data_IF_045835505095
#
_entry.id   IF_045835505095
#
_cell.length_a   1.000
_cell.length_b   1.000
_cell.length_c   1.000
_cell.angle_alpha   90.00
_cell.angle_beta   90.00
_cell.angle_gamma   90.00
#
_symmetry.space_group_name_H-M   'P 1'
#
loop_
_entity.id
_entity.type
_entity.pdbx_description
1 polymer ?
#
# COMPACT_ATOMS: atom_id res chain seq x y z
N UNK A 1 24.30 7.13 -13.58
CA UNK A 1 25.70 6.42 -14.03
C UNK A 1 26.98 7.54 -14.39
N UNK A 2 26.51 8.35 -15.00
CA UNK A 2 27.41 9.41 -15.77
C UNK A 2 28.79 9.87 -14.74
N UNK A 3 27.94 10.32 -13.92
CA UNK A 3 29.26 11.33 -13.22
C UNK A 3 29.62 10.64 -12.11
N UNK A 4 29.33 9.42 -11.76
CA UNK A 4 30.31 8.45 -10.69
C UNK A 4 31.24 7.94 -11.46
N UNK A 5 30.65 7.36 -12.90
CA UNK A 5 32.19 6.84 -13.73
C UNK A 5 33.09 7.78 -14.10
N UNK A 6 32.48 9.41 -14.33
CA UNK A 6 33.35 10.12 -14.69
C UNK A 6 34.36 10.79 -13.84
N UNK A 7 33.62 10.68 -12.23
CA UNK A 7 34.85 10.69 -10.76
C UNK A 7 35.46 9.64 -10.86
N UNK A 8 35.31 8.27 -10.96
CA UNK A 8 36.12 7.59 -10.91
C UNK A 8 37.71 7.27 -11.83
N UNK A 9 36.81 7.73 -13.12
CA UNK A 9 38.20 8.17 -14.35
C UNK A 9 38.80 8.98 -13.78
N UNK A 10 38.50 10.30 -13.34
CA UNK A 10 39.76 11.57 -13.44
C UNK A 10 40.06 11.12 -11.95
N UNK A 11 39.49 10.13 -10.86
CA UNK A 11 40.91 10.32 -9.45
C UNK A 11 41.70 8.79 -10.30
N UNK A 12 41.11 8.32 -11.48
CA UNK A 12 42.23 6.90 -11.74
C UNK A 12 43.11 7.60 -12.45
N UNK A 13 43.22 8.95 -13.27
CA UNK A 13 43.73 9.24 -14.20
C UNK A 13 44.75 10.37 -13.39
N UNK A 14 44.02 10.84 -12.18
CA UNK A 14 44.74 12.05 -11.42
C UNK A 14 46.04 11.44 -10.59
N UNK A 15 45.50 10.06 -10.31
CA UNK A 15 46.40 8.92 -9.62
C UNK A 15 47.95 8.10 -10.06
N UNK A 16 47.20 8.16 -11.52
CA UNK A 16 48.18 8.08 -12.60
C UNK A 16 49.47 9.19 -12.36
N UNK A 17 48.54 10.06 -13.21
CA UNK A 17 49.46 11.29 -13.13
C UNK A 17 50.22 11.83 -12.45
N UNK A 18 49.74 11.85 -10.87
CA UNK A 18 50.96 12.10 -9.16
C UNK A 18 52.06 11.33 -9.39
N UNK A 19 51.93 9.67 -10.02
CA UNK A 19 52.94 8.75 -10.01
C UNK A 19 53.91 9.32 -11.09
N UNK A 20 52.90 8.89 -12.12
CA UNK A 20 53.61 9.29 -14.01
C UNK A 20 54.96 10.21 -13.72
N UNK A 21 54.39 11.42 -13.72
CA UNK A 21 54.64 12.89 -13.21
C UNK A 21 56.20 13.05 -12.43
N UNK A 22 56.34 12.76 -11.05
CA UNK A 22 57.60 12.89 -11.05
C UNK A 22 58.76 11.81 -11.19
N UNK A 23 58.32 10.56 -11.83
CA UNK A 23 59.23 9.44 -12.54
C UNK A 23 59.37 10.25 -13.76
N UNK A 24 58.75 10.49 -14.68
CA UNK A 24 59.25 11.42 -16.04
C UNK A 24 60.16 12.22 -15.65
N UNK A 25 60.16 13.23 -14.32
CA UNK A 25 61.07 14.51 -13.97
C UNK A 25 62.66 13.75 -13.41
N UNK A 26 62.53 12.67 -12.64
CA UNK A 26 63.77 12.25 -11.81
C UNK A 26 64.62 11.09 -13.36
N UNK A 27 65.60 11.97 -14.34
CA UNK A 27 66.43 11.55 -14.77
C UNK A 27 67.39 10.24 -14.60
N UNK A 28 66.44 9.46 -13.72
CA UNK A 28 67.45 7.94 -12.94
C UNK A 28 66.33 7.22 -12.88
N UNK A 29 66.10 6.19 -14.24
CA UNK A 29 64.97 5.33 -14.26
C UNK A 29 65.62 3.72 -14.06
N UNK A 30 65.73 3.44 -13.08
CA UNK A 30 66.67 2.36 -12.41
C UNK A 30 65.42 1.22 -12.33
N UNK A 31 63.97 1.36 -12.01
CA UNK A 31 63.22 0.24 -12.39
C UNK A 31 62.15 0.74 -13.02
N UNK A 32 61.63 0.68 -14.38
CA UNK A 32 60.49 1.05 -14.62
C UNK A 32 59.60 0.26 -14.32
N UNK A 33 60.09 -1.44 -14.25
CA UNK A 33 58.98 -2.29 -14.06
C UNK A 33 58.64 -2.17 -12.68
N UNK A 34 58.75 -1.40 -11.76
CA UNK A 34 57.99 -1.24 -10.28
C UNK A 34 56.99 -0.01 -10.94
N UNK A 35 57.18 0.68 -11.83
CA UNK A 35 56.16 1.48 -11.98
C UNK A 35 55.16 1.03 -12.86
N UNK A 36 55.16 0.15 -13.53
CA UNK A 36 54.44 -0.36 -14.28
C UNK A 36 53.18 -1.27 -13.57
N UNK A 37 53.59 -1.78 -13.03
CA UNK A 37 53.13 -2.89 -11.85
C UNK A 37 52.66 -2.49 -11.16
N UNK A 38 52.89 -1.15 -10.71
CA UNK A 38 51.98 -0.77 -9.71
C UNK A 38 50.70 0.29 -10.20
N UNK A 39 51.16 0.85 -11.37
CA UNK A 39 49.77 0.94 -12.16
C UNK A 39 49.26 0.31 -12.49
N UNK A 40 49.22 -1.14 -13.12
CA UNK A 40 48.37 -1.90 -13.58
C UNK A 40 47.65 -2.78 -12.00
N UNK A 41 48.28 -2.83 -11.03
CA UNK A 41 48.13 -4.14 -9.87
C UNK A 41 46.46 -2.81 -8.92
N UNK A 42 47.05 -1.66 -8.56
CA UNK A 42 46.28 -0.84 -8.22
C UNK A 42 44.46 -0.79 -8.91
N UNK A 43 44.25 -0.92 -10.15
CA UNK A 43 43.12 -0.60 -10.57
C UNK A 43 42.78 -2.06 -10.61
N UNK A 44 43.27 -3.03 -11.02
CA UNK A 44 43.06 -4.35 -11.18
C UNK A 44 42.24 -4.52 -9.33
N UNK A 45 43.10 -4.19 -8.38
CA UNK A 45 42.85 -4.63 -6.73
C UNK A 45 41.40 -3.84 -7.00
N UNK A 46 41.38 -2.62 -7.15
CA UNK A 46 40.06 -1.56 -7.22
C UNK A 46 38.98 -2.83 -7.91
N UNK A 47 38.78 -3.42 -9.19
CA UNK A 47 37.94 -3.89 -9.50
C UNK A 47 37.77 -5.06 -9.07
N UNK A 48 38.96 -5.73 -8.69
CA UNK A 48 38.51 -7.10 -7.92
C UNK A 48 37.57 -6.82 -6.29
N UNK A 49 38.05 -5.50 -5.99
CA UNK A 49 37.76 -5.48 -4.58
C UNK A 49 36.16 -5.45 -4.82
N UNK A 50 35.90 -4.43 -5.89
CA UNK A 50 34.24 -4.03 -6.47
C UNK A 50 33.47 -4.93 -6.36
N UNK A 51 33.92 -6.36 -7.44
CA UNK A 51 33.60 -7.61 -7.50
C UNK A 51 33.13 -8.40 -6.61
N UNK A 52 34.52 -8.24 -5.25
CA UNK A 52 34.16 -8.95 -4.24
C UNK A 52 32.88 -8.47 -3.12
N UNK A 53 32.84 -7.45 -2.61
CA UNK A 53 32.28 -6.56 -2.40
C UNK A 53 30.82 -6.02 -3.02
N UNK A 54 30.57 -5.87 -4.17
CA UNK A 54 29.09 -6.21 -4.50
C UNK A 54 28.44 -6.78 -4.66
N UNK A 55 27.19 -6.70 -4.01
CA UNK A 55 26.02 -7.79 -3.78
C UNK A 55 25.18 -7.47 -4.71
N UNK A 56 25.55 -6.56 -5.91
CA UNK A 56 24.87 -6.22 -7.45
C UNK A 56 24.56 -6.54 -8.01
N UNK A 57 23.40 -7.59 -8.19
CA UNK A 57 23.37 -8.28 -10.02
C UNK A 57 23.09 -7.57 -10.66
N UNK A 58 24.04 -7.21 -11.25
CA UNK A 58 23.85 -6.51 -12.58
C UNK A 58 22.79 -6.73 -13.92
N UNK A 59 22.25 -8.39 -13.35
CA UNK A 59 21.74 -8.80 -14.95
C UNK A 59 20.10 -8.90 -14.49
N UNK A 60 19.59 -7.74 -13.48
CA UNK A 60 17.98 -7.75 -13.57
C UNK A 60 17.92 -6.93 -14.69
N UNK A 61 16.82 -6.89 -15.82
CA UNK A 61 16.61 -5.71 -16.70
C UNK A 61 15.70 -4.43 -16.06
N UNK A 62 15.88 -3.30 -16.44
CA UNK A 62 15.47 -2.20 -15.79
C UNK A 62 14.12 -1.69 -15.66
N UNK A 63 13.27 -2.89 -15.59
CA UNK A 63 12.09 -2.77 -15.40
C UNK A 63 11.84 -3.12 -13.67
N UNK A 64 11.61 -1.89 -12.82
CA UNK A 64 12.02 -2.39 -11.44
C UNK A 64 10.62 -3.02 -10.60
N UNK A 65 10.44 -4.00 -11.49
CA UNK A 65 9.60 -4.74 -10.67
C UNK A 65 10.35 -6.63 -10.30
N UNK A 66 10.71 -6.64 -9.35
CA UNK A 66 11.59 -7.77 -8.55
C UNK A 66 10.76 -8.75 -9.35
N UNK A 67 11.85 -10.02 -9.84
CA UNK A 67 11.28 -11.55 -10.14
C UNK A 67 10.30 -11.96 -9.16
N UNK A 68 9.56 -12.82 -9.98
CA UNK A 68 8.84 -13.37 -8.21
C UNK A 68 9.55 -14.35 -7.06
N UNK A 69 10.36 -14.83 -7.51
CA UNK A 69 11.43 -15.59 -7.03
C UNK A 69 11.52 -14.58 -5.81
N UNK A 70 12.56 -13.70 -6.76
CA UNK A 70 13.17 -12.48 -5.33
C UNK A 70 12.12 -12.45 -4.50
N UNK A 71 10.53 -11.42 -4.93
CA UNK A 71 9.73 -11.63 -3.99
C UNK A 71 9.77 -12.17 -3.16
N UNK A 72 9.53 -13.19 -3.31
CA UNK A 72 9.62 -14.72 -2.63
C UNK A 72 10.13 -14.63 -1.74
N UNK A 73 11.50 -14.76 -1.69
CA UNK A 73 12.89 -15.16 -0.96
C UNK A 73 12.77 -13.85 0.54
N UNK A 74 12.48 -12.73 -0.53
CA UNK A 74 12.98 -11.33 0.40
C UNK A 74 11.64 -11.23 1.63
N UNK A 75 10.43 -12.14 1.20
CA UNK A 75 8.88 -12.18 2.01
C UNK A 75 9.82 -13.48 3.09
N UNK A 76 10.21 -14.45 2.60
CA UNK A 76 10.92 -15.45 4.07
C UNK A 76 11.45 -14.73 4.22
N UNK A 77 12.46 -14.12 4.50
CA UNK A 77 13.92 -13.37 4.57
C UNK A 77 12.72 -12.75 6.54
N UNK A 78 12.15 -12.00 5.53
CA UNK A 78 11.42 -10.91 6.51
C UNK A 78 10.48 -11.52 8.25
N UNK A 79 9.67 -13.08 7.29
CA UNK A 79 9.00 -13.68 7.84
C UNK A 79 10.16 -14.36 9.24
N UNK A 80 11.18 -14.97 8.62
CA UNK A 80 12.40 -15.67 9.95
C UNK A 80 13.09 -14.59 11.02
N UNK A 81 13.17 -13.29 9.90
CA UNK A 81 13.98 -12.30 10.84
C UNK A 81 12.32 -11.79 12.35
N UNK A 82 11.39 -11.86 11.97
CA UNK A 82 9.96 -11.66 12.73
C UNK A 82 10.29 -12.80 13.54
N UNK A 83 10.02 -14.24 13.15
CA UNK A 83 10.25 -14.87 14.01
C UNK A 83 11.40 -15.07 15.10
N UNK A 84 12.77 -14.71 14.41
CA UNK A 84 13.42 -14.23 15.81
C UNK A 84 13.72 -13.53 16.58
N UNK A 85 12.80 -12.04 16.37
CA UNK A 85 12.75 -11.04 17.10
C UNK A 85 11.92 -11.69 18.17
N UNK A 86 10.48 -11.99 17.42
CA UNK A 86 9.58 -12.86 18.62
C UNK A 86 10.21 -13.60 20.08
N UNK A 87 11.26 -14.70 19.00
CA UNK A 87 11.83 -15.62 20.52
C UNK A 87 12.63 -14.59 21.15
N UNK A 88 13.40 -13.98 20.63
CA UNK A 88 13.94 -12.84 21.66
C UNK A 88 13.22 -12.07 23.05
N UNK A 89 11.62 -11.89 22.11
CA UNK A 89 10.84 -10.62 23.11
C UNK A 89 10.55 -11.91 24.14
N UNK A 90 10.38 -12.85 24.17
CA UNK A 90 9.96 -13.84 24.92
C UNK A 90 11.36 -14.37 26.02
N UNK A 91 12.30 -13.88 25.93
CA UNK A 91 13.18 -14.02 26.71
C UNK A 91 13.70 -12.24 27.13
N UNK A 92 13.28 -11.82 26.64
CA UNK A 92 13.19 -9.92 26.90
C UNK A 92 11.76 -9.40 27.16
N UNK A 93 10.94 -9.92 27.99
CA UNK A 93 9.37 -9.47 28.06
C UNK A 93 9.18 -8.20 28.23
N UNK A 94 10.09 -6.92 28.43
CA UNK A 94 10.17 -5.74 28.92
C UNK A 94 10.76 -4.75 27.89
N UNK A 95 11.11 -5.18 26.79
CA UNK A 95 11.50 -4.58 25.86
C UNK A 95 10.77 -4.00 24.88
N UNK A 96 10.47 -2.35 25.58
CA UNK A 96 9.54 -2.04 24.96
C UNK A 96 9.76 -1.55 23.50
N UNK A 97 10.52 -1.46 22.74
CA UNK A 97 11.69 -0.53 21.63
C UNK A 97 11.33 -2.53 20.86
N UNK A 98 11.68 -3.42 21.17
CA UNK A 98 11.68 -4.54 20.39
C UNK A 98 10.18 -4.99 20.39
N UNK A 99 8.81 -4.52 21.27
CA UNK A 99 7.91 -5.08 20.98
C UNK A 99 7.28 -3.59 19.91
N UNK A 100 8.03 -2.22 19.83
CA UNK A 100 7.36 -1.41 18.88
C UNK A 100 7.90 -2.12 17.49
N UNK A 101 9.11 -2.42 17.62
CA UNK A 101 9.77 -3.00 16.18
C UNK A 101 8.66 -4.06 15.51
N UNK A 102 8.54 -5.49 17.00
CA UNK A 102 7.80 -6.30 15.99
C UNK A 102 6.42 -5.93 15.85
N UNK A 103 5.59 -5.03 15.88
CA UNK A 103 4.24 -4.03 15.58
C UNK A 103 4.64 -3.88 14.07
N UNK A 104 5.85 -3.21 13.87
CA UNK A 104 5.80 -2.19 13.14
C UNK A 104 6.22 -3.28 11.79
N UNK A 105 6.92 -4.62 12.42
CA UNK A 105 7.24 -5.33 11.10
C UNK A 105 6.25 -6.27 10.83
N UNK A 106 4.55 -6.60 12.00
CA UNK A 106 3.54 -7.33 11.64
C UNK A 106 2.69 -6.02 10.70
N UNK A 107 2.96 -4.93 10.41
CA UNK A 107 2.25 -3.96 9.94
C UNK A 107 2.91 -4.24 8.17
N UNK A 108 4.23 -4.56 7.95
CA UNK A 108 4.90 -4.50 6.91
C UNK A 108 4.53 -5.67 6.29
N UNK A 109 4.30 -6.62 6.75
CA UNK A 109 3.82 -7.64 6.52
C UNK A 109 2.04 -8.12 6.21
N UNK A 110 1.36 -7.33 6.34
CA UNK A 110 0.26 -7.11 6.09
C UNK A 110 -0.43 -7.86 7.22
N UNK A 111 0.23 -8.16 8.50
CA UNK A 111 -0.56 -9.03 9.57
C UNK A 111 -0.55 -7.83 10.39
N UNK A 112 -2.10 -6.95 10.80
CA UNK A 112 -2.90 -6.36 11.60
C UNK A 112 -3.34 -6.29 12.94
N UNK A 113 -3.65 -7.39 12.68
CA UNK A 113 -4.08 -8.22 14.11
C UNK A 113 -2.92 -8.82 15.06
N UNK A 114 -2.05 -8.81 14.70
CA UNK A 114 -0.53 -9.44 15.20
C UNK A 114 0.41 -7.92 15.93
N UNK A 115 0.10 -6.63 15.17
CA UNK A 115 0.67 -5.92 15.11
C UNK A 115 -0.12 -5.16 16.57
N UNK A 116 -1.50 -4.63 16.19
CA UNK A 116 -2.06 -4.60 17.35
C UNK A 116 -1.63 -5.14 19.21
N UNK A 117 -1.45 -6.56 19.10
CA UNK A 117 -1.06 -6.86 20.06
C UNK A 117 0.36 -6.38 20.96
N UNK A 118 1.22 -6.25 19.53
CA UNK A 118 3.06 -6.19 20.15
C UNK A 118 2.93 -4.98 20.34
N UNK A 119 2.07 -3.90 19.48
CA UNK A 119 1.99 -2.44 20.11
C UNK A 119 1.55 -2.68 21.15
N UNK A 120 0.42 -2.98 21.56
CA UNK A 120 0.04 -3.11 23.11
C UNK A 120 0.44 -3.32 24.14
N UNK A 121 1.63 -4.19 23.78
CA UNK A 121 2.18 -4.81 24.87
C UNK A 121 3.54 -3.91 25.41
N UNK A 122 4.02 -3.27 24.02
CA UNK A 122 4.75 -1.76 24.44
C UNK A 122 3.99 -0.64 25.36
N UNK A 123 2.78 -0.92 25.09
CA UNK A 123 2.00 0.16 25.61
C UNK A 123 2.08 -0.36 27.28
N UNK A 124 1.75 -1.33 27.23
CA UNK A 124 1.57 -1.56 28.73
C UNK A 124 2.64 -1.51 29.82
N UNK A 125 4.22 -2.09 28.92
CA UNK A 125 5.47 -1.79 29.61
C UNK A 125 5.64 -0.03 29.51
N UNK A 126 4.97 0.73 29.10
CA UNK A 126 5.07 2.51 28.81
C UNK A 126 4.16 2.88 29.77
N UNK A 127 3.21 1.78 30.34
CA UNK A 127 2.19 2.77 31.14
C UNK A 127 1.12 3.23 30.22
N UNK A 128 1.45 3.00 28.97
CA UNK A 128 0.79 3.78 27.93
C UNK A 128 1.10 5.00 27.45
N UNK A 129 2.65 5.78 28.26
CA UNK A 129 3.30 6.94 27.89
C UNK A 129 3.33 6.93 26.73
N UNK A 130 4.26 5.85 25.99
CA UNK A 130 4.76 5.64 24.50
C UNK A 130 3.73 5.87 23.75
N UNK A 131 4.29 6.96 22.80
CA UNK A 131 3.39 7.79 21.52
C UNK A 131 4.03 7.19 19.99
N UNK A 132 4.81 6.59 20.15
CA UNK A 132 5.20 5.51 19.35
C UNK A 132 4.17 4.18 19.20
N UNK A 133 4.26 3.64 20.18
CA UNK A 133 3.56 2.38 20.47
C UNK A 133 1.90 2.74 20.42
N UNK A 134 1.13 3.62 20.45
CA UNK A 134 -0.17 4.32 20.94
C UNK A 134 -0.28 4.01 19.19
N UNK A 135 0.24 5.45 18.52
CA UNK A 135 0.18 5.81 17.27
C UNK A 135 0.16 4.28 16.65
N UNK A 136 1.23 3.48 16.44
CA UNK A 136 1.32 1.98 16.32
C UNK A 136 -0.34 1.31 16.39
N UNK A 137 -0.67 1.41 17.33
CA UNK A 137 -2.41 0.64 17.67
C UNK A 137 -2.91 1.18 17.26
N UNK A 138 -3.50 2.66 17.20
CA UNK A 138 -4.10 3.11 16.07
C UNK A 138 -4.27 2.60 14.65
N UNK A 139 -2.80 2.96 14.16
CA UNK A 139 -2.42 2.48 12.46
C UNK A 139 -2.66 1.07 12.52
N UNK A 140 -2.54 0.18 13.28
CA UNK A 140 -2.88 -1.33 13.70
C UNK A 140 -4.57 -1.33 13.25
N UNK A 141 -5.20 -0.95 13.73
CA UNK A 141 -6.75 -0.88 14.23
C UNK A 141 -7.36 0.01 12.92
N UNK A 142 -7.21 1.07 12.37
CA UNK A 142 -7.48 1.58 10.96
C UNK A 142 -6.99 0.28 9.65
N UNK A 143 -5.85 -0.43 9.70
CA UNK A 143 -5.84 -1.19 8.54
C UNK A 143 -6.77 -2.77 8.95
N UNK A 144 -6.78 -2.79 10.03
CA UNK A 144 -8.04 -4.02 10.04
C UNK A 144 -9.67 -3.62 10.15
N UNK A 145 -10.11 -2.18 10.04
CA UNK A 145 -11.30 -1.49 10.25
C UNK A 145 -10.92 -0.08 10.11
N UNK A 146 -10.86 0.17 8.53
CA UNK A 146 -11.57 1.99 8.68
C UNK A 146 -12.53 2.55 9.11
N UNK A 147 -13.45 2.19 9.53
CA UNK A 147 -14.27 2.69 10.25
C UNK A 147 -13.65 3.10 11.53
N UNK A 148 -12.72 2.65 11.99
CA UNK A 148 -12.66 2.94 13.51
C UNK A 148 -11.69 4.13 13.64
N UNK A 149 -11.30 4.63 12.40
CA UNK A 149 -10.97 5.87 12.64
C UNK A 149 -11.11 7.04 13.15
N UNK A 150 -12.79 7.47 12.56
CA UNK A 150 -13.59 8.15 13.40
C UNK A 150 -13.90 7.88 14.73
N UNK A 151 -14.13 6.77 15.54
CA UNK A 151 -14.42 6.63 16.52
C UNK A 151 -13.24 6.63 17.78
N UNK A 152 -12.65 6.20 18.71
CA UNK A 152 -12.03 6.11 19.93
C UNK A 152 -10.32 6.37 19.12
N UNK A 153 -10.35 5.86 18.19
CA UNK A 153 -9.08 5.71 18.06
C UNK A 153 -8.38 7.37 16.85
N UNK A 154 -9.35 7.57 16.49
CA UNK A 154 -9.32 8.95 16.27
C UNK A 154 -9.31 10.26 17.12
N UNK A 155 -9.31 9.74 18.16
CA UNK A 155 -9.70 10.44 19.59
C UNK A 155 -8.16 10.14 20.20
N UNK A 156 -7.81 9.38 20.11
CA UNK A 156 -6.10 8.69 20.56
C UNK A 156 -5.34 9.54 19.51
N UNK A 157 -5.78 9.83 18.51
CA UNK A 157 -4.35 10.39 17.19
C UNK A 157 -4.59 12.10 17.75
N UNK A 158 -5.83 12.50 18.11
CA UNK A 158 -5.88 13.83 18.62
C UNK A 158 -5.11 13.94 19.97
N UNK A 159 -5.30 13.37 20.58
CA UNK A 159 -4.53 13.62 22.22
C UNK A 159 -2.94 13.56 21.77
N UNK A 160 -2.93 12.56 20.73
CA UNK A 160 -1.08 12.32 20.82
C UNK A 160 -0.33 13.38 19.83
N UNK A 161 -1.89 14.07 18.71
CA UNK A 161 -1.40 15.71 18.01
C UNK A 161 -1.28 16.57 19.14
N UNK A 162 -1.96 17.03 19.88
CA UNK A 162 -2.06 17.71 20.94
C UNK A 162 -1.13 17.72 21.62
N UNK A 163 -0.25 16.74 22.19
CA UNK A 163 1.01 16.53 23.33
C UNK A 163 1.99 16.77 22.11
N UNK A 164 2.30 15.87 20.90
CA UNK A 164 3.08 16.33 19.97
C UNK A 164 2.67 16.89 18.26
N UNK A 165 2.60 18.44 18.43
CA UNK A 165 2.11 18.77 17.29
C UNK A 165 3.10 18.59 16.23
N UNK A 166 4.07 18.03 15.95
CA UNK A 166 4.77 18.03 14.89
C UNK A 166 5.11 16.35 14.85
N UNK A 167 4.47 15.76 15.21
CA UNK A 167 4.30 14.39 15.10
C UNK A 167 4.32 13.26 13.75
N UNK A 168 5.29 13.34 13.04
CA UNK A 168 4.32 12.70 11.13
C UNK A 168 3.87 12.00 11.19
N UNK A 169 3.47 10.68 11.67
CA UNK A 169 2.35 10.10 11.69
C UNK A 169 1.43 10.29 12.48
N UNK A 170 0.96 11.24 13.48
CA UNK A 170 -0.07 11.80 13.96
C UNK A 170 -0.43 12.57 12.71
N UNK A 171 0.71 13.12 11.89
CA UNK A 171 -0.23 14.49 10.96
C UNK A 171 -0.77 13.68 10.10
N UNK A 172 -0.07 12.84 9.48
CA UNK A 172 -0.74 11.86 8.72
C UNK A 172 -2.23 11.81 9.10
N UNK A 173 -2.03 11.07 9.38
CA UNK A 173 -3.39 9.78 9.92
C UNK A 173 -4.56 11.00 10.28
N UNK A 174 -4.10 12.23 11.25
CA UNK A 174 -5.00 13.52 11.79
C UNK A 174 -5.43 14.05 10.38
N UNK A 175 -4.25 14.20 9.14
CA UNK A 175 -5.57 14.97 8.32
C UNK A 175 -5.98 13.91 7.48
N UNK A 176 -6.36 12.69 7.45
CA UNK A 176 -7.09 11.47 7.22
C UNK A 176 -8.35 11.69 8.31
N UNK A 177 -7.95 12.04 9.65
CA UNK A 177 -9.35 12.03 10.53
C UNK A 177 -10.00 12.93 9.96
N UNK A 178 -9.71 15.01 9.84
CA UNK A 178 -10.15 15.77 9.43
C UNK A 178 -10.83 15.70 8.07
N UNK A 179 -10.27 14.78 7.29
CA UNK A 179 -11.25 14.50 6.21
C UNK A 179 -12.36 13.77 6.39
N UNK A 180 -12.48 12.93 7.21
CA UNK A 180 -13.14 11.89 7.71
C UNK A 180 -14.61 12.57 8.15
N UNK A 181 -13.90 13.61 9.10
CA UNK A 181 -14.95 14.44 9.51
C UNK A 181 -15.21 15.37 9.12
N UNK A 182 -15.19 15.92 7.73
CA UNK A 182 -15.67 17.49 7.00
C UNK A 182 -14.93 18.13 7.45
N UNK A 183 -13.80 18.08 7.57
CA UNK A 183 -12.64 19.48 8.27
C UNK A 183 -11.26 19.54 7.03
N UNK A 184 -11.72 19.85 5.71
CA UNK A 184 -10.56 19.72 4.80
C UNK A 184 -9.60 21.09 5.34
N UNK A 185 -10.02 21.96 5.89
CA UNK A 185 -9.22 23.27 6.05
C UNK A 185 -8.19 22.71 7.01
N UNK A 186 -8.54 21.83 8.56
CA UNK A 186 -7.75 21.09 9.38
C UNK A 186 -6.57 20.21 8.75
N UNK A 187 -7.36 19.60 7.68
CA UNK A 187 -6.36 18.38 6.67
C UNK A 187 -5.23 19.00 6.30
N UNK A 188 -5.91 20.21 5.55
CA UNK A 188 -4.86 21.33 4.60
C UNK A 188 -3.58 21.05 5.35
N UNK A 189 -3.99 22.18 6.86
CA UNK A 189 -2.78 22.57 7.70
C UNK A 189 -2.01 21.17 8.45
N UNK A 190 -2.49 20.33 8.78
CA UNK A 190 -1.67 19.11 9.17
C UNK A 190 -0.29 18.99 7.85
N UNK A 191 -1.04 18.33 7.21
CA UNK A 191 -0.66 17.97 6.05
C UNK A 191 0.39 19.01 5.45
N UNK A 192 0.17 20.09 5.25
CA UNK A 192 1.18 21.58 4.92
C UNK A 192 2.29 21.34 5.91
N UNK A 193 2.22 21.24 7.54
CA UNK A 193 3.38 21.12 8.32
C UNK A 193 3.78 19.79 8.51
N UNK A 194 3.57 18.15 7.76
CA UNK A 194 4.02 17.09 7.81
C UNK A 194 5.07 17.34 6.37
N UNK A 195 4.27 18.01 5.19
CA UNK A 195 5.39 18.58 3.94
C UNK A 195 6.71 19.40 4.79
N UNK A 196 6.59 20.19 5.67
CA UNK A 196 7.39 20.65 6.46
C UNK A 196 8.32 19.88 7.18
N UNK A 197 8.28 18.94 7.39
CA UNK A 197 9.10 17.74 8.21
C UNK A 197 10.14 16.80 7.08
N UNK A 198 10.02 17.28 5.42
CA UNK A 198 10.39 16.40 4.64
C UNK A 198 10.30 14.57 4.73
N UNK A 199 9.02 14.77 4.63
CA UNK A 199 8.76 13.12 4.50
C UNK A 199 9.41 12.50 3.59
N UNK A 200 9.32 11.15 2.69
CA UNK A 200 9.96 10.34 2.01
C UNK A 200 9.15 10.82 0.71
N UNK A 201 9.90 10.81 -0.72
CA UNK A 201 8.93 11.20 -1.51
C UNK A 201 8.07 10.41 -1.81
N UNK A 202 7.76 9.46 -1.80
CA UNK A 202 6.31 8.94 -2.31
C UNK A 202 4.87 9.29 -1.05
N UNK A 203 5.66 9.57 0.36
CA UNK A 203 4.54 10.13 0.85
C UNK A 203 4.46 11.48 0.80
N UNK A 204 5.41 12.60 0.28
CA UNK A 204 4.86 13.70 -0.45
C UNK A 204 4.18 13.75 -1.77
N UNK A 205 4.25 12.60 -2.25
CA UNK A 205 3.30 12.24 -3.77
C UNK A 205 2.21 12.03 -3.27
N UNK A 206 1.91 11.11 -2.50
CA UNK A 206 0.65 11.28 -2.15
C UNK A 206 -0.50 12.49 -1.21
N UNK A 207 0.56 13.18 -0.55
CA UNK A 207 0.25 14.37 0.45
C UNK A 207 -0.65 15.33 -0.91
N UNK A 208 0.66 15.66 -1.75
CA UNK A 208 0.15 16.72 -2.64
C UNK A 208 -0.71 16.03 -3.87
N UNK A 209 -1.16 15.02 -4.24
CA UNK A 209 -2.00 14.56 -5.01
C UNK A 209 -3.45 15.26 -4.34
N UNK A 210 -3.47 14.16 -2.53
CA UNK A 210 -4.63 14.79 -1.46
C UNK A 210 -4.49 16.47 -1.69
N UNK A 211 -4.01 16.99 -1.27
CA UNK A 211 -4.06 18.66 -1.21
C UNK A 211 -4.58 19.05 -2.68
N UNK A 212 -4.23 18.48 -3.82
CA UNK A 212 -5.11 19.14 -4.93
C UNK A 212 -6.10 18.73 -5.20
N UNK A 213 -6.64 17.75 -4.82
CA UNK A 213 -8.22 17.16 -4.84
C UNK A 213 -9.20 18.07 -3.45
N UNK A 214 -8.34 18.68 -2.63
CA UNK A 214 -9.52 19.55 -1.64
C UNK A 214 -9.19 20.97 -2.49
N UNK A 215 -8.47 21.22 -3.51
CA UNK A 215 -8.49 22.42 -3.84
C UNK A 215 -9.12 22.61 -5.25
N UNK A 216 -9.42 21.48 -5.81
CA UNK A 216 -10.56 21.39 -7.09
C UNK A 216 -11.82 21.92 -7.09
N UNK A 217 -12.69 21.24 -8.38
CA UNK A 217 -13.86 22.29 -8.36
C UNK A 217 -14.98 21.35 -7.47
N UNK A 218 -14.21 20.00 -7.09
CA UNK A 218 -14.64 19.07 -6.03
C UNK A 218 -14.84 20.06 -4.34
N UNK A 219 -13.86 21.16 -4.00
CA UNK A 219 -13.89 21.53 -2.68
C UNK A 219 -15.28 22.82 -2.64
N UNK A 220 -15.63 23.21 -3.67
CA UNK A 220 -16.54 24.35 -3.84
C UNK A 220 -17.63 23.49 -3.43
N UNK A 221 -17.59 22.19 -3.16
CA UNK A 221 -19.21 21.41 -3.20
C UNK A 221 -19.07 20.92 -1.46
N UNK A 222 -17.84 20.94 -0.67
CA UNK A 222 -18.04 20.64 0.56
C UNK A 222 -18.65 21.52 1.75
N UNK A 223 -19.05 22.39 1.06
CA UNK A 223 -19.50 23.17 2.25
C UNK A 223 -21.24 22.66 2.86
N UNK A 224 -21.31 22.26 4.06
CA UNK A 224 -22.51 21.45 4.26
C UNK A 224 -23.69 21.90 4.18
N UNK A 225 -24.47 22.00 3.03
CA UNK A 225 -26.07 21.79 3.36
C UNK A 225 -26.51 21.33 4.05
N UNK A 226 -27.36 21.26 5.02
CA UNK A 226 -28.30 21.01 5.67
C UNK A 226 -29.67 20.56 5.01
N UNK A 227 -30.15 19.18 5.42
CA UNK A 227 -30.46 18.57 4.48
C UNK A 227 -31.90 18.83 3.81
N UNK A 228 -31.56 18.85 2.49
CA UNK A 228 -32.56 18.70 0.71
C UNK A 228 -33.13 17.62 1.09
N UNK A 229 -33.87 17.15 0.94
CA UNK A 229 -34.86 16.36 1.02
C UNK A 229 -34.12 15.38 -0.95
N UNK A 230 -34.64 14.19 -0.73
CA UNK A 230 -34.20 13.07 -1.98
C UNK A 230 -35.51 13.78 -3.21
N UNK A 231 -34.54 14.43 -4.19
CA UNK A 231 -34.97 14.03 -5.25
C UNK A 231 -33.84 13.36 -6.58
N UNK A 232 -34.07 12.29 -7.10
CA UNK A 232 -32.98 11.18 -8.04
C UNK A 232 -32.56 12.07 -8.88
N UNK A 233 -31.64 12.86 -8.36
CA UNK A 233 -30.88 13.56 -9.86
C UNK A 233 -30.29 12.30 -10.89
N UNK A 234 -31.06 11.80 -11.84
CA UNK A 234 -30.33 10.89 -12.78
C UNK A 234 -29.02 11.48 -12.91
N UNK A 235 -27.89 11.04 -12.22
CA UNK A 235 -26.79 11.45 -13.19
C UNK A 235 -25.71 10.34 -14.18
N UNK A 236 -26.21 10.76 -15.20
CA UNK A 236 -25.87 10.16 -16.43
C UNK A 236 -24.38 10.00 -16.18
N UNK A 237 -23.65 9.32 -14.95
CA UNK A 237 -22.33 8.44 -14.60
C UNK A 237 -22.24 7.05 -15.51
N UNK A 238 -21.02 7.22 -15.94
CA UNK A 238 -21.05 5.72 -16.59
C UNK A 238 -20.44 4.92 -16.02
N UNK A 239 -21.31 4.19 -15.26
CA UNK A 239 -21.74 3.19 -14.62
C UNK A 239 -22.35 1.97 -14.78
N UNK A 240 -21.85 0.79 -14.23
CA UNK A 240 -22.69 -0.65 -14.32
C UNK A 240 -23.52 -0.65 -13.46
N UNK A 241 -24.90 -0.75 -14.03
CA UNK A 241 -26.19 -1.13 -12.62
C UNK A 241 -26.18 -2.31 -12.27
N UNK A 242 -26.15 -3.06 -11.44
CA UNK A 242 -26.23 -4.81 -11.29
C UNK A 242 -27.55 -4.60 -10.15
N UNK A 243 -28.38 -5.75 -10.63
CA UNK A 243 -29.23 -6.37 -9.04
C UNK A 243 -28.92 -7.52 -9.34
N UNK A 244 -28.60 -7.35 -7.71
CA UNK A 244 -28.20 -8.58 -7.44
C UNK A 244 -30.18 -9.51 -6.35
N UNK A 245 -30.17 -10.69 -6.64
CA UNK A 245 -30.80 -11.89 -6.42
C UNK A 245 -30.30 -13.17 -5.59
N UNK A 246 -31.00 -13.70 -4.94
CA UNK A 246 -30.63 -15.41 -4.32
C UNK A 246 -31.86 -15.77 -5.03
N UNK A 247 -31.46 -17.52 -5.20
CA UNK A 247 -32.63 -18.48 -5.71
C UNK A 247 -33.08 -18.66 -4.57
N UNK A 248 -34.18 -19.36 -4.32
CA UNK A 248 -35.31 -19.37 -3.61
C UNK A 248 -34.63 -20.91 -2.86
N UNK A 249 -34.03 -21.73 -3.47
CA UNK A 249 -33.27 -22.76 -3.48
C UNK A 249 -32.16 -22.55 -2.55
N UNK A 250 -31.16 -21.69 -2.54
CA UNK A 250 -30.10 -21.35 -1.60
C UNK A 250 -30.52 -20.18 -0.49
N UNK A 251 -31.67 -19.95 -0.23
CA UNK A 251 -31.90 -18.64 0.57
C UNK A 251 -32.30 -19.09 2.08
N UNK A 252 -32.39 -20.19 2.54
CA UNK A 252 -32.36 -21.72 3.62
C UNK A 252 -30.92 -21.85 4.09
N UNK A 253 -29.96 -21.59 3.45
CA UNK A 253 -28.39 -21.67 3.64
C UNK A 253 -27.40 -20.52 3.36
N UNK A 254 -28.15 -19.52 3.05
CA UNK A 254 -27.79 -18.22 3.59
C UNK A 254 -27.69 -17.09 4.59
N UNK A 255 -26.79 -16.91 5.28
CA UNK A 255 -26.78 -16.03 6.35
C UNK A 255 -27.39 -14.95 6.56
N UNK A 256 -28.54 -14.06 6.98
CA UNK A 256 -28.37 -12.74 6.45
C UNK A 256 -27.34 -11.71 6.84
N UNK A 257 -26.67 -12.05 8.02
CA UNK A 257 -25.24 -11.09 8.56
C UNK A 257 -24.05 -11.30 7.33
N UNK A 258 -24.39 -12.43 6.34
CA UNK A 258 -23.18 -12.76 5.69
C UNK A 258 -22.81 -11.32 4.85
N UNK A 259 -21.72 -11.14 4.03
CA UNK A 259 -21.04 -10.37 3.16
C UNK A 259 -21.16 -10.65 2.06
N UNK A 260 -21.96 -9.98 0.91
CA UNK A 260 -22.31 -10.52 -0.18
C UNK A 260 -21.06 -9.45 -1.08
N UNK A 261 -20.26 -9.80 -1.96
CA UNK A 261 -18.95 -9.42 -2.60
C UNK A 261 -19.47 -9.80 -4.00
N UNK A 262 -19.90 -8.26 -4.51
CA UNK A 262 -19.81 -8.18 -6.03
C UNK A 262 -18.78 -7.63 -6.78
N UNK A 263 -18.30 -8.43 -7.56
CA UNK A 263 -16.67 -7.80 -8.25
C UNK A 263 -16.90 -8.12 -9.73
N UNK A 264 -16.37 -7.34 -10.11
CA UNK A 264 -16.01 -7.06 -12.05
C UNK A 264 -14.97 -7.65 -12.52
N UNK A 265 -14.90 -9.00 -13.25
CA UNK A 265 -13.76 -9.46 -13.70
C UNK A 265 -13.47 -9.12 -15.37
N UNK A 266 -12.63 -9.07 -15.87
CA UNK A 266 -11.67 -8.78 -17.41
C UNK A 266 -12.04 -10.08 -18.07
N UNK A 267 -13.00 -10.26 -18.87
CA UNK A 267 -13.25 -11.97 -19.16
C UNK A 267 -11.96 -12.19 -20.34
N UNK A 268 -11.29 -11.43 -20.23
CA UNK A 268 -10.28 -11.28 -21.37
C UNK A 268 -9.00 -11.63 -20.86
N UNK A 269 -8.58 -11.14 -19.67
CA UNK A 269 -7.32 -11.35 -18.80
C UNK A 269 -8.05 -11.84 -17.39
N UNK A 270 -7.49 -13.18 -16.88
CA UNK A 270 -7.79 -13.33 -15.59
C UNK A 270 -6.55 -13.18 -14.46
N UNK A 271 -7.44 -12.43 -14.24
CA UNK A 271 -6.40 -11.30 -13.23
C UNK A 271 -7.46 -11.19 -11.79
N UNK A 272 -6.43 -10.36 -10.73
CA UNK A 272 -7.69 -9.61 -9.56
C UNK A 272 -8.63 -8.90 -10.06
N UNK A 273 -9.93 -8.59 -9.46
CA UNK A 273 -10.70 -8.16 -9.77
C UNK A 273 -11.04 -7.01 -9.58
N UNK A 274 -11.29 -6.23 -10.65
CA UNK A 274 -11.39 -5.21 -11.31
C UNK A 274 -12.29 -3.95 -10.06
N UNK A 275 -12.99 -4.20 -9.29
CA UNK A 275 -13.54 -3.86 -8.43
C UNK A 275 -14.28 -5.01 -7.67
N UNK A 276 -14.47 -4.10 -6.37
CA UNK A 276 -15.48 -5.15 -5.08
C UNK A 276 -16.31 -4.15 -4.46
N UNK A 277 -17.50 -4.60 -4.55
CA UNK A 277 -18.33 -4.03 -3.70
C UNK A 277 -18.93 -4.88 -2.43
N UNK A 278 -18.66 -4.47 -1.31
CA UNK A 278 -19.55 -5.27 -0.60
C UNK A 278 -20.62 -4.78 0.04
N UNK A 279 -21.49 -5.33 -0.03
CA UNK A 279 -23.53 -5.57 0.62
C UNK A 279 -23.26 -6.65 1.80
N UNK A 280 -24.35 -6.80 2.77
CA UNK A 280 -25.02 -7.66 3.49
C UNK A 280 -26.28 -8.73 2.74
N UNK A 281 -26.48 -9.88 2.80
CA UNK A 281 -27.54 -10.63 2.55
C UNK A 281 -28.44 -10.85 3.00
N UNK A 282 -29.18 -9.40 3.77
CA UNK A 282 -30.36 -9.19 4.21
C UNK A 282 -30.76 -8.31 3.12
N UNK A 283 -30.05 -7.48 2.24
CA UNK A 283 -30.02 -6.60 1.58
C UNK A 283 -30.46 -7.07 0.37
N UNK A 284 -30.46 -8.45 0.32
CA UNK A 284 -31.16 -8.77 -1.18
C UNK A 284 -32.65 -9.17 -1.33
N UNK A 285 -32.88 -8.38 -2.34
CA UNK A 285 -32.52 -8.47 -3.82
C UNK A 285 -32.19 -6.80 -3.46
N UNK A 286 -30.96 -6.25 -3.85
CA UNK A 286 -30.44 -5.35 -3.82
C UNK A 286 -29.83 -4.48 -5.20
N UNK A 287 -29.73 -3.37 -6.02
CA UNK A 287 -29.05 -2.61 -7.02
C UNK A 287 -28.13 -2.09 -6.66
N UNK A 288 -26.72 -2.11 -7.21
CA UNK A 288 -25.75 -1.65 -6.83
C UNK A 288 -25.14 -1.13 -7.89
N UNK A 289 -24.35 -0.08 -8.19
CA UNK A 289 -23.75 1.22 -9.24
C UNK A 289 -22.45 0.92 -8.99
N UNK A 290 -21.70 0.09 -10.02
CA UNK A 290 -20.50 -0.07 -9.92
C UNK A 290 -20.03 1.19 -11.32
N UNK A 291 -19.24 1.70 -10.74
CA UNK A 291 -18.76 2.93 -11.06
C UNK A 291 -17.05 2.92 -11.74
N UNK A 292 -16.39 3.64 -12.45
CA UNK A 292 -14.81 4.04 -12.59
C UNK A 292 -14.38 4.42 -11.07
N UNK A 293 -15.04 5.15 -10.22
CA UNK A 293 -14.23 5.08 -8.56
C UNK A 293 -14.20 4.22 -7.49
N UNK A 294 -15.19 2.89 -8.47
CA UNK A 294 -14.98 1.73 -7.66
C UNK A 294 -13.37 0.70 -7.92
N UNK A 295 -13.54 1.29 -9.04
CA UNK A 295 -11.60 0.26 -9.62
C UNK A 295 -10.35 0.82 -9.04
N UNK A 296 -9.82 -0.41 -8.15
CA UNK A 296 -8.52 -0.33 -7.06
C UNK A 296 -7.27 -0.25 -8.34
N UNK A 297 -7.63 -0.25 -9.58
CA UNK A 297 -6.18 -0.34 -10.12
C UNK A 297 -6.23 0.77 -10.76
N UNK A 298 -5.12 1.84 -10.65
CA UNK A 298 -5.05 2.91 -11.72
C UNK A 298 -4.54 3.00 -12.99
N UNK A 299 -5.00 3.51 -13.69
CA UNK A 299 -5.57 3.45 -15.08
C UNK A 299 -6.11 2.63 -15.94
N UNK A 300 -7.09 1.42 -15.05
CA UNK A 300 -8.18 1.33 -15.31
C UNK A 300 -9.54 1.52 -15.40
N UNK A 301 -10.57 1.75 -16.53
CA UNK A 301 -11.60 2.23 -16.54
C UNK A 301 -12.91 1.14 -16.79
N UNK A 302 -13.52 1.70 -16.50
CA UNK A 302 -14.90 0.74 -16.97
C UNK A 302 -15.00 0.79 -19.15
N UNK A 303 -14.85 2.17 -19.08
CA UNK A 303 -14.53 2.24 -20.13
C UNK A 303 -13.64 1.25 -20.95
N UNK A 304 -12.63 1.20 -20.78
CA UNK A 304 -11.71 0.46 -21.36
C UNK A 304 -12.00 -1.16 -21.43
N UNK A 305 -12.61 -1.89 -20.63
CA UNK A 305 -13.11 -2.86 -20.55
C UNK A 305 -14.62 -3.02 -21.49
N UNK A 306 -14.08 -3.88 -22.80
CA UNK A 306 -15.36 -4.06 -23.46
C UNK A 306 -16.27 -4.91 -23.06
N UNK A 307 -15.50 -6.20 -22.67
CA UNK A 307 -16.27 -7.40 -22.06
C UNK A 307 -16.04 -7.46 -20.35
N UNK A 308 -17.07 -7.76 -19.36
CA UNK A 308 -16.73 -7.87 -18.33
C UNK A 308 -17.48 -9.25 -17.62
N UNK A 309 -17.18 -9.48 -17.00
CA UNK A 309 -17.54 -11.02 -16.31
C UNK A 309 -18.18 -10.66 -14.70
N UNK A 310 -19.60 -10.17 -14.52
CA UNK A 310 -20.21 -9.64 -13.35
C UNK A 310 -20.05 -11.09 -12.25
N UNK A 311 -19.65 -11.11 -11.00
CA UNK A 311 -19.80 -12.09 -9.75
C UNK A 311 -20.27 -11.88 -8.69
N UNK A 312 -21.45 -11.86 -8.19
CA UNK A 312 -22.08 -11.89 -6.88
C UNK A 312 -21.55 -13.01 -6.03
N UNK A 313 -20.97 -12.79 -4.67
CA UNK A 313 -20.72 -14.11 -4.00
C UNK A 313 -21.34 -13.21 -2.34
N UNK A 314 -21.51 -14.45 -2.02
CA UNK A 314 -21.99 -14.58 -0.71
C UNK A 314 -20.75 -15.21 0.33
N UNK A 315 -19.36 -14.54 0.97
CA UNK A 315 -18.80 -15.62 1.70
C UNK A 315 -19.34 -15.58 2.96
N UNK A 316 -19.76 -17.28 3.67
CA UNK A 316 -19.82 -17.44 4.72
C UNK A 316 -18.77 -16.81 5.35
N UNK A 317 -17.74 -17.31 5.34
CA UNK A 317 -16.28 -16.93 6.07
C UNK A 317 -15.80 -15.30 6.03
N UNK A 318 -16.38 -14.65 5.64
CA UNK A 318 -15.93 -13.01 5.54
C UNK A 318 -15.21 -12.41 4.55
N UNK A 319 -14.45 -13.57 3.91
CA UNK A 319 -13.22 -13.11 3.13
C UNK A 319 -13.99 -13.30 1.62
N UNK A 320 -13.11 -12.38 1.04
CA UNK A 320 -13.38 -12.33 -0.68
C UNK A 320 -13.13 -13.36 -1.65
N UNK A 321 -12.55 -13.87 -0.88
CA UNK A 321 -11.77 -15.12 -1.19
C UNK A 321 -12.76 -16.26 -1.80
N UNK A 322 -12.44 -17.07 -3.22
CA UNK A 322 -13.73 -18.36 -2.90
C UNK A 322 -13.24 -19.40 -1.71
N UNK A 323 -14.08 -19.96 -0.91
CA UNK A 323 -14.36 -20.98 -0.04
C UNK A 323 -15.22 -22.24 -0.47
N UNK A 324 -14.81 -23.37 -0.46
CA UNK A 324 -15.81 -24.56 -0.37
C UNK A 324 -17.06 -23.84 0.46
N UNK A 325 -17.94 -23.81 -0.08
CA UNK A 325 -19.52 -24.05 0.86
C UNK A 325 -19.73 -22.35 0.58
N UNK A 326 -19.01 -21.40 -0.09
CA UNK A 326 -19.79 -20.32 -0.83
C UNK A 326 -20.90 -20.24 -1.84
N UNK A 327 -21.73 -19.45 -1.80
CA UNK A 327 -22.68 -19.42 -2.83
C UNK A 327 -22.61 -18.00 -3.58
N UNK A 328 -22.34 -18.77 -4.78
CA UNK A 328 -21.95 -17.32 -5.80
C UNK A 328 -23.43 -17.57 -7.40
N UNK A 329 -23.27 -16.61 -7.55
CA UNK A 329 -24.11 -15.91 -9.28
C UNK A 329 -22.72 -15.43 -10.09
N UNK A 330 -22.97 -15.69 -11.53
CA UNK A 330 -22.08 -14.87 -12.41
C UNK A 330 -23.32 -14.47 -13.88
N UNK A 331 -22.92 -13.24 -14.50
CA UNK A 331 -23.43 -12.72 -15.13
C UNK A 331 -22.38 -11.80 -16.51
N UNK A 332 -22.71 -12.02 -17.84
CA UNK A 332 -21.77 -11.60 -18.89
C UNK A 332 -22.37 -10.08 -18.88
N UNK A 333 -21.98 -8.95 -19.20
CA UNK A 333 -21.66 -7.85 -19.39
C UNK A 333 -21.08 -7.84 -20.61
N UNK A 334 -21.61 -6.93 -21.39
CA UNK A 334 -20.35 -6.46 -22.76
C UNK A 334 -21.02 -4.74 -23.01
N UNK A 335 -20.48 -4.24 -23.13
CA UNK A 335 -20.81 -2.24 -23.47
C UNK A 335 -21.19 -2.24 -24.65
N UNK A 336 -21.34 -3.00 -25.76
CA UNK A 336 -22.05 -3.02 -27.25
C UNK A 336 -23.35 -3.42 -27.49
N UNK A 337 -23.94 -4.24 -26.24
CA UNK A 337 -25.34 -4.40 -26.13
C UNK A 337 -25.83 -4.46 -24.25
N UNK A 338 -25.35 -3.61 -24.08
CA UNK A 338 -25.56 -3.22 -22.31
C UNK A 338 -26.98 -2.64 -22.53
N UNK A 339 -28.09 -2.88 -22.00
CA UNK A 339 -29.33 -2.79 -21.62
C UNK A 339 -29.01 -1.17 -20.83
N UNK A 340 -29.82 -0.44 -21.07
CA UNK A 340 -30.33 0.73 -20.22
C UNK A 340 -30.72 0.36 -19.29
N UNK A 341 -30.75 -0.90 -18.33
CA UNK A 341 -31.14 -1.14 -17.10
C UNK A 341 -30.54 -2.22 -16.42
N UNK A 342 -30.22 -2.46 -15.42
CA UNK A 342 -29.78 -3.25 -14.57
C UNK A 342 -29.39 -4.67 -15.20
N UNK A 343 -28.17 -5.01 -14.63
CA UNK A 343 -27.64 -6.52 -15.14
C UNK A 343 -28.30 -7.45 -13.79
N UNK A 344 -28.89 -8.33 -14.20
CA UNK A 344 -29.37 -9.13 -13.29
C UNK A 344 -28.31 -10.34 -13.12
N UNK A 345 -27.56 -10.37 -11.81
CA UNK A 345 -27.21 -11.48 -11.28
C UNK A 345 -28.15 -12.63 -10.62
N UNK A 346 -28.27 -13.73 -10.36
CA UNK A 346 -28.85 -14.55 -9.38
C UNK A 346 -27.89 -15.58 -9.15
N UNK A 347 -28.00 -15.62 -7.54
CA UNK A 347 -26.87 -16.24 -6.98
C UNK A 347 -27.79 -17.76 -6.71
N UNK A 348 -27.12 -19.05 -7.31
CA UNK A 348 -27.61 -20.16 -7.97
C UNK A 348 -26.76 -21.21 -7.51
N UNK A 349 -25.52 -20.82 -7.44
CA UNK A 349 -24.38 -21.95 -7.60
C UNK A 349 -24.16 -21.96 -6.61
N UNK A 350 -23.17 -23.19 -5.90
CA UNK A 350 -22.41 -23.05 -4.77
C UNK A 350 -20.56 -23.10 -5.08
N UNK A 351 -19.59 -22.62 -4.47
CA UNK A 351 -18.26 -23.43 -4.73
C UNK A 351 -18.02 -24.60 -4.30
N UNK A 352 -17.75 -25.19 -4.87
CA UNK A 352 -17.02 -26.90 -4.95
C UNK A 352 -15.91 -26.68 -3.81
#
# INVERSE_FOLDING_TARGET
MTLFAAIAVLFTALSVGLVVWPLLRSGTATHPLAATLTALVIPAAAVLIYLLVSEHDWREPATGVPAPSAVSAEARSMEEAVASLERRLQDAPTDEEGWILLGSSYLSLNRPAEAVTAYQRALAISEGRNVDARLGVAEARIVLDPGSLTGPVGDDIEAVLKAEPRNPKGLWYGGLLSLARGQPAVARERWTTLLELSPPERVREIIAAQLAELDGPAAASLVPQAPAQSTPVVGSGSGISVMVSVSDALRAQVSPSAPVFVFVRDAQNPGPPLAVIRRLAQELPVTVQISDADIMLPGRTLASVGTATLVARIANGGDPIAKPGDVYGEASWQRATAPGGPVAIVIDRVVR
#
